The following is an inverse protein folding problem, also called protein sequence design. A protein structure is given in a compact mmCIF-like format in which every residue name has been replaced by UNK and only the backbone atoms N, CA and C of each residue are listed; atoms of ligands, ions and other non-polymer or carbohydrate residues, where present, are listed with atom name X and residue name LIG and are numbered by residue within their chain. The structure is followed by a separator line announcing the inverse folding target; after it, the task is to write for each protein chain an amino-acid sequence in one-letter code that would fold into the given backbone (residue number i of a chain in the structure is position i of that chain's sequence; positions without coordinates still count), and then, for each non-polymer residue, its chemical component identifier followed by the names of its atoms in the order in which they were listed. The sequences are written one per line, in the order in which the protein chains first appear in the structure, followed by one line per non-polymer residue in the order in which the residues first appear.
data_IF_675852935761
#
_entry.id   IF_675852935761
#
_cell.length_a   1.000
_cell.length_b   1.000
_cell.length_c   1.000
_cell.angle_alpha   90.00
_cell.angle_beta   90.00
_cell.angle_gamma   90.00
#
_symmetry.space_group_name_H-M   'P 1'
#
loop_
_entity.id
_entity.type
_entity.pdbx_description
1 polymer ?
#
# COMPACT_ATOMS: atom_id res chain seq x y z
N UNK A 1 3.65 -20.07 -1.41
CA UNK A 1 4.58 -18.64 -0.86
C UNK A 1 5.20 -18.66 -0.04
N UNK A 2 6.26 -17.97 -0.24
CA UNK A 2 7.38 -17.93 0.96
C UNK A 2 6.55 -17.18 2.14
N UNK A 3 6.51 -17.49 3.23
CA UNK A 3 6.18 -17.32 4.30
C UNK A 3 7.15 -16.02 4.36
N UNK A 4 6.87 -14.94 5.01
CA UNK A 4 7.35 -13.72 4.63
C UNK A 4 7.77 -13.69 6.50
N UNK A 5 8.35 -13.38 6.53
CA UNK A 5 9.67 -13.34 8.24
C UNK A 5 9.50 -12.05 8.82
N UNK A 6 8.86 -11.75 9.92
CA UNK A 6 9.40 -10.48 10.25
C UNK A 6 9.94 -10.62 11.94
N UNK A 7 10.75 -10.09 12.23
CA UNK A 7 11.04 -9.43 13.78
C UNK A 7 9.73 -8.56 14.50
N UNK A 8 9.33 -8.69 15.34
CA UNK A 8 8.50 -8.04 16.32
C UNK A 8 8.01 -6.41 15.48
N UNK A 9 6.75 -6.97 14.66
CA UNK A 9 6.18 -6.30 14.15
C UNK A 9 4.58 -6.56 14.78
N UNK A 10 4.90 -7.22 16.10
CA UNK A 10 2.79 -7.85 15.86
C UNK A 10 2.11 -6.73 16.87
N UNK A 11 2.50 -5.88 16.87
CA UNK A 11 1.86 -4.62 17.75
C UNK A 11 1.10 -3.99 16.09
N UNK A 12 2.31 -3.55 15.26
CA UNK A 12 1.44 -3.16 13.56
C UNK A 12 0.39 -4.20 12.93
N UNK A 13 0.77 -5.62 12.91
CA UNK A 13 0.09 -6.47 12.48
C UNK A 13 -1.09 -6.90 13.65
N UNK A 14 -1.28 -6.30 14.86
CA UNK A 14 -2.43 -6.51 14.98
C UNK A 14 -3.78 -5.22 14.99
N UNK A 15 -2.92 -4.41 15.20
CA UNK A 15 -3.54 -3.20 14.62
C UNK A 15 -3.91 -3.01 13.01
N UNK A 16 -3.46 -3.62 12.61
CA UNK A 16 -4.01 -3.89 10.90
C UNK A 16 -4.79 -5.20 10.78
N UNK A 17 -4.65 -5.99 11.37
CA UNK A 17 -5.98 -6.78 11.74
C UNK A 17 -7.27 -6.66 12.24
N UNK A 18 -7.28 -5.52 13.45
CA UNK A 18 -8.03 -5.27 14.24
C UNK A 18 -8.61 -4.18 13.38
N UNK A 19 -8.24 -3.25 11.41
CA UNK A 19 -8.35 -2.32 11.01
C UNK A 19 -8.99 -2.56 10.33
N UNK A 20 -8.61 -4.24 9.60
CA UNK A 20 -9.63 -4.89 8.62
C UNK A 20 -11.11 -5.75 8.87
N UNK A 21 -10.90 -5.53 10.31
CA UNK A 21 -12.09 -6.51 10.68
C UNK A 21 -13.43 -5.41 10.54
N UNK A 22 -14.57 -5.97 10.46
CA UNK A 22 -15.62 -4.92 10.18
C UNK A 22 -16.37 -4.09 11.54
N UNK A 23 -15.91 -3.87 12.59
CA UNK A 23 -16.35 -3.27 13.37
C UNK A 23 -15.20 -2.17 13.57
N UNK A 24 -14.05 -1.50 12.84
CA UNK A 24 -12.91 -1.08 13.07
C UNK A 24 -13.96 0.80 12.18
N UNK A 25 -13.92 1.86 13.20
CA UNK A 25 -14.05 3.06 12.47
C UNK A 25 -12.75 3.71 12.04
N UNK A 26 -11.49 3.23 12.45
CA UNK A 26 -10.20 3.27 11.47
C UNK A 26 -10.16 2.63 10.10
N UNK A 27 -9.93 3.61 9.27
CA UNK A 27 -9.75 3.56 7.84
C UNK A 27 -8.30 3.64 7.18
N UNK A 28 -7.74 4.77 7.86
CA UNK A 28 -6.22 4.87 7.08
C UNK A 28 -5.13 4.15 8.10
N UNK A 29 -4.17 4.33 7.70
CA UNK A 29 -3.20 3.74 8.56
C UNK A 29 -1.95 3.88 7.88
N UNK A 30 -1.43 4.98 8.53
CA UNK A 30 -0.27 5.72 7.78
C UNK A 30 1.05 5.56 9.01
N UNK A 31 1.73 4.61 8.20
CA UNK A 31 2.97 3.94 8.31
C UNK A 31 4.22 5.13 8.03
N UNK A 32 4.89 5.59 9.03
CA UNK A 32 6.03 6.50 8.85
C UNK A 32 7.07 5.96 9.72
N UNK A 33 8.31 5.99 8.73
CA UNK A 33 9.61 5.41 9.30
C UNK A 33 11.42 6.09 8.11
N UNK A 34 12.05 5.83 9.26
CA UNK A 34 13.21 6.56 8.52
C UNK A 34 13.81 4.93 6.84
N UNK A 35 14.12 5.19 6.69
CA UNK A 35 14.30 4.18 5.16
C UNK A 35 15.00 2.73 6.13
N UNK A 36 15.16 1.27 5.60
CA UNK A 36 15.51 0.47 6.01
C UNK A 36 14.52 -0.02 7.64
N UNK A 37 13.54 0.48 7.95
CA UNK A 37 12.93 -0.01 9.26
C UNK A 37 12.18 -0.66 8.73
N UNK A 38 11.58 -1.23 7.82
CA UNK A 38 10.48 -2.52 7.28
C UNK A 38 9.22 -2.20 6.89
N UNK A 39 9.06 -1.33 6.22
CA UNK A 39 7.83 -0.69 5.75
C UNK A 39 7.48 -1.66 4.38
N UNK A 40 7.87 -2.15 3.50
CA UNK A 40 7.62 -2.68 2.61
C UNK A 40 7.68 -4.07 2.74
N UNK A 41 8.50 -4.54 3.82
CA UNK A 41 7.97 -6.16 4.29
C UNK A 41 6.74 -5.83 5.46
N UNK A 42 6.67 -5.12 5.86
CA UNK A 42 5.34 -5.32 6.56
C UNK A 42 3.97 -4.75 5.69
N UNK A 43 3.86 -4.44 4.74
CA UNK A 43 2.52 -4.18 3.83
C UNK A 43 2.79 -5.04 3.30
N UNK A 44 3.52 -5.90 2.85
CA UNK A 44 3.77 -7.28 2.10
C UNK A 44 3.29 -8.23 3.35
N UNK A 45 2.88 -7.94 4.35
CA UNK A 45 2.86 -8.89 5.38
C UNK A 45 1.53 -8.95 5.78
N UNK A 46 0.66 -7.76 5.79
CA UNK A 46 -0.19 -6.93 5.30
C UNK A 46 -1.55 -7.95 4.41
N UNK A 47 -0.45 -7.66 3.12
CA UNK A 47 -1.25 -8.31 2.13
C UNK A 47 -0.93 -9.96 2.22
N UNK A 48 -0.04 -10.25 2.98
CA UNK A 48 -0.13 -11.91 3.51
C UNK A 48 -1.34 -12.21 4.44
N UNK A 49 -1.51 -11.64 5.56
CA UNK A 49 -2.51 -11.90 6.65
C UNK A 49 -3.73 -11.77 6.58
N UNK A 50 -4.27 -10.89 5.27
CA UNK A 50 -5.60 -10.19 4.83
C UNK A 50 -6.52 -11.72 5.36
N UNK A 51 -7.54 -11.23 5.85
CA UNK A 51 -8.30 -12.26 6.14
C UNK A 51 -9.27 -13.13 4.49
N UNK A 52 -9.32 -14.52 4.37
CA UNK A 52 -10.39 -14.70 2.76
C UNK A 52 -11.56 -13.87 3.10
N UNK A 53 -11.73 -13.74 1.53
CA UNK A 53 -12.77 -12.27 1.46
C UNK A 53 -12.35 -10.95 1.54
N UNK A 54 -11.43 -10.14 1.77
CA UNK A 54 -10.65 -9.10 1.60
C UNK A 54 -9.48 -9.33 0.75
N UNK A 55 -10.24 -8.07 -0.50
CA UNK A 55 -8.95 -7.95 -1.36
C UNK A 55 -8.09 -7.34 -1.12
N UNK A 56 -6.93 -7.26 -1.01
CA UNK A 56 -5.74 -6.88 -0.95
C UNK A 56 -5.42 -5.95 -1.82
N UNK A 57 -4.80 -5.05 -2.27
CA UNK A 57 -3.81 -3.93 -3.81
C UNK A 57 -3.06 -3.27 -3.02
N UNK A 58 -1.89 -3.86 -3.84
CA UNK A 58 -0.68 -3.24 -3.43
C UNK A 58 -0.09 -2.37 -4.58
N UNK A 59 -0.03 -0.52 -4.28
CA UNK A 59 0.23 0.19 -5.21
C UNK A 59 1.48 0.63 -4.56
N UNK A 60 2.55 0.66 -5.60
CA UNK A 60 4.05 0.84 -5.36
C UNK A 60 4.42 2.33 -5.79
N UNK A 61 4.32 3.54 -5.46
CA UNK A 61 3.92 5.09 -5.72
C UNK A 61 5.06 5.42 -6.57
N UNK A 62 6.14 4.56 -6.45
CA UNK A 62 7.60 4.83 -7.15
C UNK A 62 7.52 4.31 -8.46
N UNK A 63 6.74 3.52 -9.29
CA UNK A 63 6.44 2.76 -10.46
C UNK A 63 5.59 4.05 -11.06
N UNK A 64 4.60 4.87 -9.97
CA UNK A 64 3.76 5.68 -10.47
C UNK A 64 4.00 6.68 -11.69
N UNK A 65 4.43 6.75 -12.60
CA UNK A 65 5.27 7.39 -13.58
C UNK A 65 4.46 8.17 -14.58
N UNK A 66 3.06 7.67 -15.00
CA UNK A 66 2.20 8.12 -15.22
C UNK A 66 0.99 8.93 -14.31
N UNK A 67 1.01 8.86 -12.88
CA UNK A 67 0.79 10.07 -11.71
C UNK A 67 -0.82 9.24 -11.85
N UNK A 68 -1.71 9.98 -11.28
CA UNK A 68 -3.53 9.09 -10.82
C UNK A 68 -3.65 8.00 -11.77
N UNK A 69 -3.40 8.21 -13.16
CA UNK A 69 -3.96 7.26 -13.89
C UNK A 69 -3.41 6.12 -13.78
N UNK A 70 -2.17 5.56 -13.12
CA UNK A 70 -1.93 4.41 -12.84
C UNK A 70 -2.19 4.06 -11.46
N UNK A 71 -2.99 4.77 -10.58
CA UNK A 71 -3.31 3.85 -9.18
C UNK A 71 -4.72 3.47 -9.91
N UNK A 72 -5.65 4.31 -10.06
CA UNK A 72 -6.69 3.83 -11.02
C UNK A 72 -6.90 2.68 -11.44
N UNK A 73 -6.03 2.94 -12.39
CA UNK A 73 -6.03 1.13 -13.12
C UNK A 73 -5.28 0.17 -12.68
N UNK A 74 -4.25 0.64 -11.28
CA UNK A 74 -3.78 -0.56 -10.62
C UNK A 74 -4.97 -1.61 -9.81
N UNK A 75 -5.61 -0.72 -9.06
CA UNK A 75 -7.07 -0.61 -8.44
C UNK A 75 -7.64 -1.71 -9.24
N UNK A 76 -8.27 -1.06 -10.04
CA UNK A 76 -9.72 -1.72 -11.13
C UNK A 76 -8.85 -2.46 -11.49
N UNK A 77 -7.72 -3.02 -11.82
CA UNK A 77 -7.44 -3.94 -12.94
C UNK A 77 -7.09 -5.28 -11.39
N UNK A 78 -6.41 -4.84 -10.13
CA UNK A 78 -6.77 -5.54 -9.41
C UNK A 78 -7.87 -6.28 -8.22
N UNK A 79 -8.59 -5.26 -8.41
CA UNK A 79 -9.89 -5.79 -7.98
C UNK A 79 -11.32 -6.94 -8.78
N UNK A 80 -10.83 -6.23 -9.93
CA UNK A 80 -11.49 -6.90 -11.44
C UNK A 80 -12.53 -6.10 -11.99
N UNK A 81 -12.26 -5.24 -13.46
CA UNK A 81 -12.41 -4.18 -14.01
C UNK A 81 -14.19 -4.38 -13.69
N UNK A 82 -15.07 -5.55 -13.84
CA UNK A 82 -16.29 -5.86 -13.90
C UNK A 82 -16.89 -4.91 -12.64
N UNK A 83 -16.42 -4.74 -11.74
CA UNK A 83 -17.12 -3.87 -10.33
C UNK A 83 -16.81 -2.52 -11.00
N UNK A 84 -16.05 -1.89 -11.41
CA UNK A 84 -16.30 -0.73 -12.25
C UNK A 84 -16.97 -0.05 -13.44
N UNK A 85 -18.07 -0.33 -13.21
CA UNK A 85 -18.76 0.08 -14.40
C UNK A 85 -19.35 1.65 -14.64
N UNK A 86 -18.98 2.29 -13.88
CA UNK A 86 -19.73 3.90 -13.76
C UNK A 86 -18.21 4.67 -14.19
N UNK A 87 -16.99 3.79 -13.71
CA UNK A 87 -16.06 4.75 -13.96
C UNK A 87 -15.24 4.46 -15.38
N UNK A 88 -16.26 3.26 -15.83
CA UNK A 88 -15.97 2.65 -17.04
C UNK A 88 -16.66 3.48 -17.92
N UNK A 89 -17.45 3.78 -17.85
CA UNK A 89 -18.26 4.29 -18.64
C UNK A 89 -18.00 6.39 -18.96
N UNK A 90 -17.75 6.59 -17.85
CA UNK A 90 -16.93 8.21 -16.98
C UNK A 90 -15.87 8.09 -18.07
N UNK A 91 -14.94 7.26 -18.14
CA UNK A 91 -13.83 7.33 -18.45
C UNK A 91 -13.77 7.05 -20.49
N UNK A 92 -14.94 6.14 -20.86
CA UNK A 92 -15.37 5.97 -22.14
C UNK A 92 -15.71 7.61 -22.91
N UNK A 93 -16.85 8.27 -21.83
CA UNK A 93 -17.16 9.31 -22.50
C UNK A 93 -16.03 10.45 -22.67
N UNK A 94 -14.84 10.73 -22.14
CA UNK A 94 -14.41 11.50 -22.73
C UNK A 94 -13.62 11.25 -23.79
N UNK A 95 -13.15 9.65 -24.11
CA UNK A 95 -12.88 9.56 -24.96
C UNK A 95 -12.99 9.38 -26.66
N UNK A 96 -14.44 9.70 -26.27
CA UNK A 96 -15.65 9.70 -27.60
C UNK A 96 -15.10 10.55 -28.35
N UNK A 97 -14.59 12.17 -28.06
CA UNK A 97 -14.12 12.96 -29.03
C UNK A 97 -13.18 12.78 -29.50
N UNK A 98 -12.19 11.41 -29.40
CA UNK A 98 -11.02 11.29 -29.64
C UNK A 98 -10.80 10.15 -30.60
N UNK A 99 -12.52 9.70 -30.96
CA UNK A 99 -12.23 8.53 -31.79
C UNK A 99 -11.45 7.22 -31.21
N UNK A 100 -11.33 7.27 -29.96
CA UNK A 100 -10.62 6.18 -29.46
C UNK A 100 -11.83 4.55 -29.48
N UNK A 101 -11.44 3.73 -30.03
CA UNK A 101 -12.66 2.75 -30.38
C UNK A 101 -12.61 1.64 -29.25
N UNK A 102 -12.65 2.02 -28.20
CA UNK A 102 -12.73 1.20 -27.14
C UNK A 102 -13.65 -0.50 -27.06
N UNK A 103 -14.58 -0.40 -28.33
CA UNK A 103 -15.56 -1.03 -28.95
C UNK A 103 -14.54 -2.97 -28.80
N UNK A 104 -15.18 -3.67 -27.89
CA UNK A 104 -14.28 -5.39 -28.15
C UNK A 104 -13.16 -5.62 -27.04
N UNK A 105 -12.51 -4.34 -26.75
CA UNK A 105 -11.51 -4.77 -25.67
C UNK A 105 -12.38 -3.76 -23.95
N UNK A 106 -12.72 -5.35 -23.32
CA UNK A 106 -12.91 -4.79 -21.94
C UNK A 106 -12.05 -4.50 -20.57
N UNK A 107 -10.92 -4.16 -21.48
CA UNK A 107 -10.03 -3.23 -20.31
C UNK A 107 -9.40 -2.47 -20.58
N UNK A 108 -10.21 -1.21 -20.00
CA UNK A 108 -9.59 0.06 -20.25
C UNK A 108 -8.10 -0.21 -19.50
N UNK A 109 -7.30 0.47 -20.56
CA UNK A 109 -5.69 0.32 -19.50
C UNK A 109 -5.23 1.71 -19.27
N UNK A 110 -4.01 1.90 -18.97
CA UNK A 110 -3.59 3.05 -17.88
C UNK A 110 -3.94 4.40 -19.32
N UNK A 111 -3.27 3.97 -20.13
CA UNK A 111 -3.35 4.86 -21.08
C UNK A 111 -4.48 5.88 -21.58
N UNK A 112 -5.83 4.96 -21.56
CA UNK A 112 -7.28 5.57 -21.50
C UNK A 112 -7.67 6.44 -20.55
N UNK A 113 -7.46 6.04 -19.52
CA UNK A 113 -7.67 6.53 -18.40
C UNK A 113 -6.79 8.35 -18.51
N UNK A 114 -5.40 8.03 -18.74
CA UNK A 114 -4.66 9.53 -19.18
C UNK A 114 -5.43 10.55 -19.81
N UNK A 115 -5.64 9.87 -21.33
CA UNK A 115 -6.29 10.59 -22.57
C UNK A 115 -7.72 10.95 -22.09
N UNK A 116 -8.72 10.21 -20.87
CA UNK A 116 -9.56 10.90 -20.24
C UNK A 116 -9.54 11.81 -19.09
N UNK A 117 -8.10 11.97 -18.25
CA UNK A 117 -8.39 12.91 -17.42
C UNK A 117 -7.50 14.30 -18.25
N UNK A 118 -7.39 14.08 -19.76
CA UNK A 118 -6.86 15.23 -20.64
C UNK A 118 -5.95 15.91 -20.06
N UNK A 119 -5.49 16.96 -21.28
CA UNK A 119 -3.70 17.47 -21.01
C UNK A 119 -4.33 18.81 -20.43
N UNK A 120 -5.19 20.07 -20.31
CA UNK A 120 -5.01 20.85 -20.15
C UNK A 120 -5.43 20.80 -18.15
N UNK A 121 -4.92 21.24 -17.36
CA UNK A 121 -4.93 21.77 -15.78
C UNK A 121 -5.96 21.55 -15.52
N UNK A 122 -7.15 23.22 -16.19
CA UNK A 122 -8.42 22.73 -15.55
C UNK A 122 -9.37 22.05 -15.98
N UNK A 123 -9.01 21.52 -17.24
CA UNK A 123 -10.04 20.26 -17.65
C UNK A 123 -10.05 19.11 -16.69
N UNK A 124 -8.45 18.85 -16.44
CA UNK A 124 -7.74 17.86 -16.14
C UNK A 124 -8.55 18.24 -14.41
N UNK A 125 -8.29 18.63 -13.57
CA UNK A 125 -9.13 18.37 -12.23
C UNK A 125 -10.49 18.48 -12.11
N UNK A 126 -11.52 18.83 -13.06
CA UNK A 126 -13.08 18.50 -13.54
C UNK A 126 -13.12 17.17 -14.03
N UNK A 127 -12.16 17.10 -14.50
CA UNK A 127 -12.46 14.90 -15.24
C UNK A 127 -11.97 14.64 -14.18
N UNK A 128 -10.75 14.65 -13.15
CA UNK A 128 -10.09 13.57 -12.02
C UNK A 128 -11.70 13.32 -10.79
N UNK A 129 -12.11 14.94 -11.12
CA UNK A 129 -13.33 14.84 -10.02
C UNK A 129 -14.05 14.18 -10.02
N UNK A 130 -15.07 14.24 -11.36
CA UNK A 130 -15.83 13.01 -11.86
C UNK A 130 -15.66 11.96 -11.80
N UNK A 131 -14.76 11.63 -12.59
CA UNK A 131 -13.38 10.52 -12.41
C UNK A 131 -13.72 9.60 -11.33
N UNK A 132 -13.15 10.24 -10.04
CA UNK A 132 -12.74 9.86 -8.93
C UNK A 132 -14.13 9.28 -8.07
N UNK A 133 -15.22 10.57 -8.48
CA UNK A 133 -16.66 10.07 -7.62
C UNK A 133 -17.42 9.03 -8.60
N UNK A 134 -17.64 8.55 -9.57
CA UNK A 134 -17.55 7.41 -10.06
C UNK A 134 -16.29 6.31 -9.78
N UNK A 135 -15.28 6.10 -9.49
CA UNK A 135 -14.85 5.09 -9.00
C UNK A 135 -14.89 4.48 -8.05
N UNK A 136 -15.18 5.79 -6.88
CA UNK A 136 -15.35 5.57 -5.63
C UNK A 136 -17.02 5.23 -5.07
N UNK A 137 -18.12 5.25 -6.30
CA UNK A 137 -19.11 4.71 -6.21
C UNK A 137 -18.95 3.51 -6.39
N UNK A 138 -18.30 2.94 -7.42
CA UNK A 138 -17.60 1.69 -7.92
C UNK A 138 -17.74 0.70 -6.71
N UNK A 139 -16.48 1.23 -5.75
CA UNK A 139 -15.97 0.41 -5.06
C UNK A 139 -16.96 0.03 -4.05
N UNK A 140 -17.30 1.51 -3.50
CA UNK A 140 -18.71 1.05 -2.31
C UNK A 140 -19.89 0.08 -2.50
N UNK A 141 -19.52 -0.56 -3.48
CA UNK A 141 -20.38 -1.51 -4.43
C UNK A 141 -19.96 -3.20 -4.32
N UNK A 142 -18.25 -3.25 -4.01
CA UNK A 142 -17.71 -4.28 -3.98
C UNK A 142 -17.93 -4.90 -2.60
N UNK A 143 -18.86 -5.92 -2.45
CA UNK A 143 -19.16 -6.74 -1.60
C UNK A 143 -18.21 -7.22 -0.58
N UNK A 144 -16.90 -6.87 -0.86
CA UNK A 144 -16.14 -7.21 0.19
C UNK A 144 -15.37 -6.37 0.64
N UNK A 145 -14.19 -6.83 1.75
CA UNK A 145 -13.67 -5.41 2.44
C UNK A 145 -12.36 -5.12 1.31
N UNK A 146 -12.04 -4.11 0.91
CA UNK A 146 -10.91 -3.94 0.04
C UNK A 146 -9.84 -3.11 0.88
N UNK A 147 -8.57 -3.35 0.80
CA UNK A 147 -7.31 -2.39 1.78
C UNK A 147 -6.72 -2.21 0.50
N UNK A 148 -6.14 -1.13 0.41
CA UNK A 148 -5.30 -0.39 -1.08
C UNK A 148 -3.79 -0.09 0.27
N UNK A 149 -2.84 -0.42 -0.23
CA UNK A 149 -1.53 -0.59 0.33
C UNK A 149 -0.78 0.21 -0.64
N UNK A 150 -0.11 1.68 -0.49
CA UNK A 150 0.54 2.64 -1.06
C UNK A 150 1.63 2.76 -0.55
N UNK A 151 2.77 1.88 -1.34
CA UNK A 151 3.97 1.82 -0.79
C UNK A 151 4.76 3.23 -1.15
N UNK A 152 6.17 3.91 -1.03
CA UNK A 152 6.81 4.90 -0.99
C UNK A 152 6.66 6.03 -1.46
N UNK A 153 5.46 6.13 -0.74
CA UNK A 153 4.75 7.88 -0.38
C UNK A 153 5.65 8.89 -1.29
N UNK A 154 6.86 8.82 -0.11
CA UNK A 154 8.00 9.72 -0.74
C UNK A 154 7.99 10.26 -2.09
N UNK A 155 8.41 8.94 -3.15
CA UNK A 155 8.85 9.02 -4.32
C UNK A 155 7.83 9.17 -5.04
N UNK A 156 6.36 9.39 -5.23
CA UNK A 156 5.52 9.99 -5.49
C UNK A 156 5.40 11.10 -5.93
N UNK A 157 5.27 11.75 -7.09
CA UNK A 157 5.21 12.77 -7.71
C UNK A 157 3.79 13.89 -7.12
N UNK A 158 4.39 14.93 -6.75
CA UNK A 158 3.61 16.23 -5.80
C UNK A 158 1.96 16.24 -6.07
N UNK A 159 1.66 15.97 -7.77
CA UNK A 159 -0.25 15.99 -7.97
C UNK A 159 -0.38 14.92 -6.79
N UNK A 160 0.48 12.92 -7.40
CA UNK A 160 0.01 12.11 -6.40
C UNK A 160 -0.53 12.19 -5.05
N UNK A 161 0.73 12.94 -4.52
CA UNK A 161 1.08 13.43 -2.97
C UNK A 161 -0.24 14.20 -2.10
N UNK A 162 -0.62 15.32 -3.36
CA UNK A 162 -1.68 16.01 -2.77
C UNK A 162 -3.11 15.77 -3.19
N UNK A 163 -3.08 15.02 -4.14
CA UNK A 163 -4.58 14.27 -4.27
C UNK A 163 -4.54 13.13 -3.52
N UNK A 164 -3.99 12.47 -2.88
CA UNK A 164 -3.76 11.30 -2.20
C UNK A 164 -4.19 12.08 -0.81
N UNK A 165 -3.51 12.61 -0.13
CA UNK A 165 -3.53 13.73 1.33
C UNK A 165 -4.61 14.46 1.03
N UNK A 166 -5.57 14.79 0.44
CA UNK A 166 -6.88 15.40 0.62
C UNK A 166 -8.07 14.38 0.04
N UNK A 167 -8.34 15.05 -1.68
CA UNK A 167 -9.71 14.57 -2.27
C UNK A 167 -9.76 12.87 -2.19
N UNK A 168 -8.82 12.28 -1.91
CA UNK A 168 -8.34 10.57 -2.11
C UNK A 168 -9.17 9.84 -0.79
N UNK A 169 -8.31 10.67 0.54
CA UNK A 169 -8.49 10.47 1.66
C UNK A 169 -9.99 10.69 2.45
N UNK A 170 -10.19 11.55 1.83
CA UNK A 170 -11.37 12.36 2.47
C UNK A 170 -12.51 10.77 1.67
N UNK A 171 -12.69 10.97 0.22
CA UNK A 171 -13.67 10.03 0.07
C UNK A 171 -13.26 8.89 0.51
N UNK A 172 -12.10 8.43 0.96
CA UNK A 172 -12.06 7.18 1.57
C UNK A 172 -12.67 6.91 2.88
N UNK A 173 -12.89 7.82 3.58
CA UNK A 173 -14.08 8.01 5.03
C UNK A 173 -15.49 7.75 4.92
N UNK A 174 -15.54 7.87 3.39
CA UNK A 174 -17.26 7.83 2.73
C UNK A 174 -17.21 6.23 2.17
N UNK A 175 -16.43 5.43 2.58
CA UNK A 175 -16.59 4.02 1.88
C UNK A 175 -16.01 3.19 2.96
N UNK A 176 -17.38 2.78 3.63
CA UNK A 176 -17.45 1.85 4.84
C UNK A 176 -16.58 0.23 4.46
N UNK A 177 -16.23 0.12 3.44
CA UNK A 177 -15.77 -1.45 3.05
C UNK A 177 -14.21 -1.15 2.56
N UNK A 178 -13.78 0.52 2.12
CA UNK A 178 -11.92 0.48 1.89
C UNK A 178 -11.32 1.11 3.08
N UNK A 179 -10.35 0.38 3.13
CA UNK A 179 -9.03 0.44 4.19
C UNK A 179 -8.26 0.69 3.35
N UNK A 180 -7.22 1.87 3.70
CA UNK A 180 -6.06 2.48 3.17
C UNK A 180 -4.60 2.45 4.16
N UNK A 181 -3.59 2.26 3.95
CA UNK A 181 -2.32 1.86 4.00
C UNK A 181 -1.25 2.83 3.90
N UNK A 182 -0.71 3.97 4.15
CA UNK A 182 0.14 4.73 3.50
C UNK A 182 0.85 4.53 3.99
N UNK A 183 2.52 3.98 3.07
CA UNK A 183 3.82 3.98 3.96
C UNK A 183 4.59 4.88 3.30
N UNK A 184 5.82 5.59 4.05
CA UNK A 184 6.91 6.13 3.61
C UNK A 184 7.38 6.70 4.56
N UNK A 185 8.36 7.57 4.23
CA UNK A 185 9.71 8.78 4.84
C UNK A 185 8.49 9.47 5.83
N UNK A 186 7.92 10.36 4.49
CA UNK A 186 6.34 10.93 5.92
C UNK A 186 5.35 10.26 4.87
N UNK A 187 4.62 10.86 5.41
CA UNK A 187 3.35 10.38 5.53
C UNK A 187 2.15 11.30 4.96
N UNK A 188 1.18 11.63 4.32
CA UNK A 188 0.40 13.16 4.22
C UNK A 188 -0.22 13.79 5.57
N UNK A 189 0.02 14.74 5.91
CA UNK A 189 -0.58 15.76 6.92
C UNK A 189 -1.56 15.17 7.20
N UNK A 190 -2.07 15.53 8.65
CA UNK A 190 -3.53 15.05 8.89
C UNK A 190 -4.11 16.15 8.86
N UNK A 191 -5.42 16.23 7.92
CA UNK A 191 -6.39 17.57 7.92
C UNK A 191 -8.12 17.25 8.72
N UNK A 192 -8.63 18.24 8.39
CA UNK A 192 -10.23 17.91 9.31
C UNK A 192 -10.97 16.82 8.51
N UNK A 193 -10.93 16.57 7.15
CA UNK A 193 -11.82 15.52 6.42
C UNK A 193 -11.94 14.27 7.07
N UNK A 194 -10.07 13.78 7.39
CA UNK A 194 -9.97 12.31 7.42
C UNK A 194 -9.81 11.95 8.58
N UNK A 195 -8.70 13.29 9.57
CA UNK A 195 -7.73 12.41 11.04
C UNK A 195 -8.75 11.83 12.05
N UNK A 196 -9.84 11.40 11.91
CA UNK A 196 -10.42 11.02 12.66
C UNK A 196 -10.51 9.84 12.65
N UNK A 197 -10.73 9.07 11.26
CA UNK A 197 -10.61 7.92 10.53
C UNK A 197 -9.37 7.29 10.38
N UNK A 198 -8.49 7.97 10.87
CA UNK A 198 -6.59 8.10 11.30
C UNK A 198 -5.92 7.72 11.78
N UNK A 199 -5.29 6.94 11.83
CA UNK A 199 -3.98 6.34 12.77
C UNK A 199 -3.07 6.38 12.65
N UNK A 200 -1.66 7.46 12.69
CA UNK A 200 -0.48 7.38 12.73
C UNK A 200 0.50 6.17 13.31
N UNK A 201 1.20 5.86 12.69
CA UNK A 201 2.32 4.42 13.31
C UNK A 201 3.61 5.30 13.17
N UNK A 202 4.77 5.22 14.04
CA UNK A 202 5.76 5.55 13.43
C UNK A 202 6.59 4.36 13.75
N UNK A 203 7.28 3.75 12.44
CA UNK A 203 8.22 2.30 13.05
C UNK A 203 9.59 2.84 13.45
N UNK A 204 9.51 2.68 14.52
CA UNK A 204 11.31 2.51 14.91
C UNK A 204 11.76 1.29 15.12
N UNK A 205 13.35 1.26 15.68
CA UNK A 205 14.31 -0.04 15.63
C UNK A 205 13.17 -1.39 16.78
N UNK A 206 13.80 -2.16 16.49
CA UNK A 206 13.81 -3.43 16.48
C UNK A 206 14.80 -3.73 17.59
N UNK A 207 14.88 -3.58 18.67
CA UNK A 207 15.60 -3.98 19.99
C UNK A 207 15.30 -5.57 20.84
N UNK A 208 14.16 -5.81 20.39
CA UNK A 208 13.88 -7.19 21.22
C UNK A 208 14.96 -8.46 20.07
N UNK A 209 15.85 -8.92 21.22
CA UNK A 209 16.90 -9.55 21.06
C UNK A 209 16.25 -11.10 20.51
N UNK A 210 15.04 -11.24 21.81
CA UNK A 210 14.34 -12.79 21.65
C UNK A 210 13.53 -12.87 20.06
N UNK A 211 12.83 -11.75 19.78
CA UNK A 211 11.75 -11.97 18.35
C UNK A 211 13.35 -12.12 17.30
N UNK A 212 14.44 -11.54 17.13
CA UNK A 212 15.56 -11.49 16.54
C UNK A 212 16.23 -12.78 16.37
N UNK A 213 16.13 -13.81 17.71
CA UNK A 213 16.72 -14.77 17.61
C UNK A 213 15.68 -15.65 17.42
N UNK A 214 14.35 -16.17 17.31
CA UNK A 214 13.51 -16.49 16.57
C UNK A 214 13.60 -16.23 15.33
N UNK A 215 13.50 -15.72 14.70
CA UNK A 215 13.75 -15.15 12.88
C UNK A 215 14.64 -16.25 12.79
N UNK A 216 15.68 -16.09 12.86
CA UNK A 216 17.31 -16.75 12.91
C UNK A 216 16.78 -18.28 12.80
N UNK A 217 15.99 -18.75 13.97
CA UNK A 217 15.95 -19.96 13.75
C UNK A 217 14.80 -20.36 12.82
N UNK A 218 13.94 -19.95 12.33
CA UNK A 218 12.97 -19.55 11.31
C UNK A 218 13.90 -19.31 10.06
N UNK A 219 15.06 -19.13 9.85
CA UNK A 219 15.48 -19.11 8.63
C UNK A 219 16.97 -20.27 8.61
N UNK A 220 17.05 -21.07 9.35
CA UNK A 220 17.92 -22.66 9.60
C UNK A 220 19.28 -21.64 9.86
N UNK A 221 19.24 -20.65 10.69
CA UNK A 221 20.79 -20.25 11.01
C UNK A 221 20.56 -20.40 12.36
N UNK A 222 21.43 -21.44 12.86
CA UNK A 222 21.46 -22.32 14.11
C UNK A 222 22.63 -21.23 14.86
N UNK A 223 22.36 -19.67 14.98
CA UNK A 223 23.09 -18.89 15.58
C UNK A 223 22.84 -18.99 17.21
N UNK A 224 23.61 -18.61 17.85
CA UNK A 224 23.71 -18.78 19.63
C UNK A 224 22.30 -17.25 19.90
N UNK A 225 21.56 -17.17 20.72
CA UNK A 225 20.90 -16.12 21.61
C UNK A 225 21.73 -14.85 21.64
N UNK A 226 22.95 -15.15 22.22
CA UNK A 226 24.09 -14.24 22.76
C UNK A 226 24.99 -13.53 21.34
N UNK A 227 25.39 -14.62 20.45
CA UNK A 227 25.56 -13.84 18.93
C UNK A 227 24.88 -12.62 18.60
N UNK A 228 23.23 -13.07 18.33
CA UNK A 228 21.94 -12.35 17.87
C UNK A 228 22.66 -11.01 18.70
N UNK A 229 22.05 -10.91 19.92
CA UNK A 229 21.82 -9.89 21.14
C UNK A 229 23.22 -9.14 20.10
N UNK A 230 24.77 -9.28 20.21
CA UNK A 230 25.68 -9.03 19.78
C UNK A 230 25.45 -8.08 18.10
N UNK A 231 24.64 -8.73 17.06
CA UNK A 231 24.21 -8.14 16.06
C UNK A 231 23.14 -7.12 16.72
N UNK A 232 22.19 -6.93 17.26
CA UNK A 232 20.80 -6.32 17.74
C UNK A 232 21.67 -5.02 18.20
N UNK A 233 22.92 -4.99 18.73
CA UNK A 233 23.66 -4.05 19.67
C UNK A 233 24.30 -3.72 18.69
N UNK A 234 25.29 -3.88 17.73
CA UNK A 234 26.27 -3.35 16.66
C UNK A 234 25.54 -3.03 15.88
N UNK A 235 24.43 -3.24 15.08
CA UNK A 235 23.47 -2.90 14.45
C UNK A 235 22.34 -1.76 14.80
N UNK A 236 22.14 -1.46 15.79
CA UNK A 236 21.42 -0.40 16.65
C UNK A 236 19.63 -0.98 16.45
N UNK A 237 19.37 -2.59 16.67
CA UNK A 237 18.42 -2.59 15.77
C UNK A 237 17.85 -2.69 14.72
N UNK A 238 18.72 -2.09 14.09
CA UNK A 238 17.99 -1.79 12.52
C UNK A 238 17.76 -2.87 11.55
N UNK A 239 16.18 -3.02 11.17
CA UNK A 239 15.24 -3.99 10.62
C UNK A 239 16.25 -4.66 9.56
N UNK A 240 16.70 -3.22 8.23
CA UNK A 240 17.49 -3.41 7.37
C UNK A 240 18.60 -4.39 7.45
N UNK A 241 19.55 -3.80 8.08
CA UNK A 241 20.95 -4.03 8.57
C UNK A 241 21.00 -5.24 9.01
N UNK A 242 20.02 -5.50 10.16
CA UNK A 242 20.29 -7.14 10.84
C UNK A 242 19.27 -8.18 9.28
N UNK A 243 18.65 -7.62 8.42
CA UNK A 243 18.24 -8.85 8.01
C UNK A 243 19.38 -9.26 6.94
N UNK A 244 19.94 -8.20 6.34
CA UNK A 244 21.19 -8.01 5.34
C UNK A 244 22.25 -9.02 6.02
N UNK A 245 22.63 -8.97 7.22
CA UNK A 245 23.49 -9.63 8.17
C UNK A 245 23.40 -10.89 8.00
N UNK A 246 22.45 -11.29 8.58
CA UNK A 246 21.66 -13.05 8.57
C UNK A 246 21.88 -13.53 7.59
N UNK A 247 21.04 -12.94 6.52
CA UNK A 247 21.15 -13.17 4.95
C UNK A 247 21.93 -13.58 3.90
N UNK A 248 23.57 -12.72 4.49
CA UNK A 248 24.37 -12.66 3.95
C UNK A 248 25.37 -14.25 4.68
N UNK A 249 25.21 -14.05 6.02
CA UNK A 249 25.35 -15.19 6.82
C UNK A 249 24.80 -17.10 6.55
N UNK A 250 23.74 -16.69 6.26
CA UNK A 250 23.03 -17.44 5.43
C UNK A 250 23.38 -18.57 4.35
N UNK A 251 23.44 -17.46 3.15
CA UNK A 251 24.26 -17.84 2.07
C UNK A 251 25.57 -18.50 2.15
N UNK A 252 26.49 -17.82 3.14
CA UNK A 252 27.70 -17.88 3.63
C UNK A 252 27.80 -19.56 3.81
N UNK A 253 27.38 -20.25 4.86
CA UNK A 253 26.70 -21.52 5.28
C UNK A 253 26.70 -22.27 3.99
N UNK A 254 25.49 -21.90 3.27
CA UNK A 254 25.13 -22.83 2.57
C UNK A 254 26.18 -22.88 1.15
N UNK A 255 26.96 -22.12 1.10
CA UNK A 255 28.11 -22.09 0.07
C UNK A 255 29.41 -22.97 0.15
N UNK A 256 29.23 -23.99 1.53
CA UNK A 256 30.24 -24.49 2.38
C UNK A 256 29.66 -26.09 2.35
N UNK A 257 28.27 -26.38 1.88
CA UNK A 257 27.07 -27.63 1.77
C UNK A 257 27.77 -27.81 0.40
#
# INVERSE_FOLDING_TARGET
MNKMLLANRTKEINYFQKMVSWNSHTQILLLESPPGFGKTDLLLKFAEICPEGVLAVHVNLKSACVGIPYVFWRIKNTIGPSHFPRFKAGVQNYLRPYNVNIADNDVLGQMDIQIALGSNEQIQKYHLMELQEMFFQDLQKVKKTVVILFDTFNDASTDIRKWLSGAFLAAVTNCENLRVVIAGQSVPESNSEWVRNCHKCHLGRIDDEQAWYELTQEMDLSLSQEIVAKFVAALEGNPKKLKEAFETLRKSVNSYQ
#
